data_IF_345439718291
#
_entry.id   IF_345439718291
#
_cell.length_a   1.000
_cell.length_b   1.000
_cell.length_c   1.000
_cell.angle_alpha   90.00
_cell.angle_beta   90.00
_cell.angle_gamma   90.00
#
_symmetry.space_group_name_H-M   'P 1'
#
loop_
_entity.id
_entity.type
_entity.pdbx_description
1 polymer ?
#
# COMPACT_ATOMS: atom_id res chain seq x y z
N UNK A 1 9.90 9.66 10.62
CA UNK A 1 8.45 10.88 10.22
C UNK A 1 8.54 11.19 8.65
N UNK A 2 7.81 10.93 7.77
CA UNK A 2 8.27 11.87 6.91
C UNK A 2 6.95 12.84 6.51
N UNK A 3 7.63 14.21 6.68
CA UNK A 3 7.09 15.78 6.28
C UNK A 3 6.52 15.57 4.81
N UNK A 4 5.12 16.18 4.34
CA UNK A 4 4.81 16.88 2.80
C UNK A 4 4.47 18.03 3.37
N UNK A 5 5.43 19.18 2.43
CA UNK A 5 4.83 20.56 2.35
C UNK A 5 3.91 20.73 1.14
N UNK A 6 2.35 20.95 1.19
CA UNK A 6 1.42 21.52 0.15
C UNK A 6 0.75 22.64 0.35
N UNK A 7 1.40 23.64 -0.66
CA UNK A 7 0.45 24.83 -0.95
C UNK A 7 -0.01 25.08 -2.06
N UNK A 8 -2.03 24.73 -1.88
CA UNK A 8 -2.87 24.82 -2.52
C UNK A 8 -3.09 27.22 -3.03
N UNK A 9 -2.69 26.48 -4.42
CA UNK A 9 -2.89 28.09 -4.71
C UNK A 9 -4.51 27.75 -5.24
N UNK A 10 -5.49 28.56 -5.00
CA UNK A 10 -6.90 28.92 -5.60
C UNK A 10 -6.29 28.79 -7.20
N UNK A 11 -6.41 27.83 -7.86
CA UNK A 11 -6.96 28.45 -9.14
C UNK A 11 -8.54 28.51 -9.79
N UNK A 12 -8.70 29.67 -9.48
CA UNK A 12 -9.43 30.56 -9.91
C UNK A 12 -10.27 29.84 -11.42
N UNK A 13 -11.18 29.02 -11.31
CA UNK A 13 -12.09 29.06 -12.54
C UNK A 13 -13.60 28.86 -11.84
N UNK A 14 -14.20 30.71 -12.08
CA UNK A 14 -15.07 30.81 -12.86
C UNK A 14 -15.03 32.43 -13.46
N UNK A 15 -15.09 32.41 -14.68
CA UNK A 15 -15.19 33.84 -15.56
C UNK A 15 -14.18 34.31 -15.81
N UNK A 16 -13.12 33.48 -16.20
CA UNK A 16 -11.86 34.07 -17.25
C UNK A 16 -11.09 35.00 -16.21
N UNK A 17 -10.59 34.73 -15.40
CA UNK A 17 -10.37 36.22 -14.43
C UNK A 17 -9.64 35.89 -13.40
N UNK A 18 -8.01 36.39 -14.13
CA UNK A 18 -6.44 36.07 -13.37
C UNK A 18 -7.48 36.14 -11.68
N UNK A 19 -6.67 35.82 -10.62
CA UNK A 19 -6.72 35.69 -9.49
C UNK A 19 -5.47 37.42 -9.32
N UNK A 20 -6.23 38.02 -8.84
CA UNK A 20 -5.04 39.50 -8.88
C UNK A 20 -4.60 39.52 -7.15
N UNK A 21 -4.48 38.30 -6.53
CA UNK A 21 -3.67 38.33 -5.25
C UNK A 21 -2.04 38.66 -5.48
N UNK A 22 -1.87 40.28 -4.80
CA UNK A 22 -0.22 40.60 -4.56
C UNK A 22 0.47 40.29 -3.16
N UNK A 23 -0.26 39.69 -2.60
CA UNK A 23 0.17 39.04 -1.46
C UNK A 23 1.76 38.75 -0.97
N UNK A 24 1.90 39.96 0.06
CA UNK A 24 3.91 39.91 0.11
C UNK A 24 4.40 38.72 0.74
N UNK A 25 3.59 38.06 1.32
CA UNK A 25 4.07 37.07 2.19
C UNK A 25 2.66 36.11 1.03
N UNK A 26 2.70 34.44 1.12
CA UNK A 26 1.98 33.71 1.46
C UNK A 26 1.58 33.82 2.91
N UNK A 27 1.15 34.70 3.34
CA UNK A 27 0.15 35.11 4.59
C UNK A 27 -1.27 35.45 4.53
N UNK A 28 -1.82 34.99 5.33
CA UNK A 28 -3.10 34.60 5.37
C UNK A 28 -3.85 33.74 3.77
N UNK A 29 -3.51 33.08 3.55
CA UNK A 29 -4.39 32.25 2.56
C UNK A 29 -3.92 30.44 2.95
N UNK A 30 -4.46 30.55 3.77
CA UNK A 30 -4.49 28.78 4.17
C UNK A 30 -3.33 27.83 3.84
N UNK A 31 -2.09 28.23 4.76
CA UNK A 31 -1.53 27.28 4.53
C UNK A 31 -1.52 26.30 4.93
N UNK A 32 -2.17 24.71 4.27
CA UNK A 32 -2.19 23.42 4.53
C UNK A 32 -1.41 23.01 5.22
N UNK A 33 -0.83 22.66 6.23
CA UNK A 33 0.51 22.13 6.80
C UNK A 33 -0.06 20.56 7.24
N UNK A 34 -0.11 19.63 5.95
CA UNK A 34 -0.78 18.22 6.19
C UNK A 34 0.92 17.40 6.77
N UNK A 35 0.92 16.91 8.28
CA UNK A 35 1.79 15.84 8.66
C UNK A 35 1.18 14.68 8.28
N UNK A 36 1.79 14.10 7.66
CA UNK A 36 1.59 12.43 7.30
C UNK A 36 2.40 11.75 8.55
N UNK A 37 1.31 11.20 9.31
CA UNK A 37 2.18 10.99 10.65
C UNK A 37 1.94 8.97 9.73
N UNK A 38 2.61 7.91 10.23
CA UNK A 38 2.80 6.60 10.01
C UNK A 38 1.89 5.90 11.34
N UNK A 39 0.53 6.58 11.22
CA UNK A 39 -0.73 5.85 11.97
C UNK A 39 -1.79 5.59 11.26
N UNK A 40 -1.75 4.02 11.12
CA UNK A 40 -2.57 3.54 10.54
C UNK A 40 -3.96 3.49 11.50
N UNK A 41 -4.97 3.81 10.58
CA UNK A 41 -6.52 3.41 11.64
C UNK A 41 -6.45 1.84 11.40
N UNK A 42 -5.35 0.94 11.73
CA UNK A 42 -5.49 -0.39 11.56
C UNK A 42 -4.29 -1.20 11.86
N UNK A 43 -4.13 -2.43 12.46
CA UNK A 43 -2.94 -2.55 13.11
C UNK A 43 -2.14 -3.55 12.25
N UNK A 44 -0.82 -2.95 11.80
CA UNK A 44 0.00 -3.20 10.68
C UNK A 44 0.77 -4.84 10.84
N UNK A 45 0.69 -4.99 11.84
CA UNK A 45 1.07 -6.28 11.88
C UNK A 45 -0.19 -7.13 12.41
N UNK A 46 -0.91 -7.21 11.59
CA UNK A 46 -1.99 -8.73 12.00
C UNK A 46 -2.27 -9.74 10.54
N UNK A 47 -2.40 -10.36 10.70
CA UNK A 47 -3.01 -11.55 10.05
C UNK A 47 -3.90 -11.32 8.87
N UNK A 48 -4.74 -10.31 9.45
CA UNK A 48 -6.21 -10.00 8.15
C UNK A 48 -5.29 -9.11 7.26
N UNK A 49 -4.04 -8.02 7.10
CA UNK A 49 -3.22 -7.48 6.53
C UNK A 49 -2.43 -8.02 5.80
N UNK A 50 -2.01 -9.54 6.04
CA UNK A 50 -1.48 -10.61 5.35
C UNK A 50 -2.19 -11.02 4.27
N UNK A 51 -3.84 -11.32 4.44
CA UNK A 51 -4.60 -11.82 3.20
C UNK A 51 -4.39 -10.57 2.29
N UNK A 52 -3.67 -9.15 2.10
CA UNK A 52 -3.89 -8.20 1.17
C UNK A 52 -2.32 -7.67 0.67
N UNK A 53 -1.43 -8.78 1.29
CA UNK A 53 -0.19 -8.74 0.80
C UNK A 53 -0.04 -9.13 -0.34
N UNK A 54 0.22 -9.21 -1.69
CA UNK A 54 1.01 -9.44 -2.81
C UNK A 54 1.35 -10.41 -2.67
N UNK A 55 0.86 -12.11 -3.26
CA UNK A 55 2.00 -12.92 -3.03
C UNK A 55 3.26 -12.63 -3.46
N UNK A 56 4.72 -13.35 -2.91
CA UNK A 56 5.45 -12.78 -3.43
C UNK A 56 6.27 -13.97 -4.68
N UNK A 57 7.48 -13.00 -5.18
CA UNK A 57 7.63 -13.71 -6.20
C UNK A 57 7.82 -15.01 -6.48
N UNK A 58 8.45 -15.43 -5.80
CA UNK A 58 8.81 -17.04 -5.55
C UNK A 58 7.79 -17.97 -5.14
N UNK A 59 6.62 -17.55 -4.05
CA UNK A 59 5.63 -18.46 -4.23
C UNK A 59 5.12 -18.17 -5.37
N UNK A 60 4.80 -17.46 -6.69
CA UNK A 60 4.00 -17.12 -7.74
C UNK A 60 4.84 -18.11 -8.42
N UNK A 61 6.19 -18.09 -8.94
CA UNK A 61 6.82 -19.20 -9.51
C UNK A 61 7.23 -20.73 -9.33
N UNK A 62 6.77 -20.98 -7.57
CA UNK A 62 6.25 -22.44 -7.57
C UNK A 62 4.81 -23.17 -8.29
N UNK A 63 4.04 -21.90 -7.30
CA UNK A 63 2.48 -22.03 -8.19
C UNK A 63 2.87 -22.43 -9.44
N UNK A 64 3.70 -21.49 -10.41
CA UNK A 64 3.41 -21.82 -11.73
C UNK A 64 3.75 -22.96 -11.99
N UNK A 65 5.04 -23.38 -11.77
CA UNK A 65 5.65 -24.74 -11.46
C UNK A 65 4.88 -26.53 -11.33
N UNK A 66 3.80 -26.00 -10.59
CA UNK A 66 2.87 -26.66 -10.13
C UNK A 66 2.09 -27.13 -10.84
N UNK A 67 1.19 -25.82 -11.31
CA UNK A 67 0.48 -25.62 -12.54
C UNK A 67 0.82 -26.47 -13.89
N UNK A 68 2.04 -25.97 -13.95
CA UNK A 68 2.79 -26.51 -15.48
C UNK A 68 2.95 -28.06 -15.32
N UNK A 69 2.55 -28.61 -13.95
CA UNK A 69 3.11 -30.53 -13.85
C UNK A 69 1.77 -31.25 -13.42
N UNK A 70 0.56 -29.62 -13.85
CA UNK A 70 -0.93 -30.54 -13.79
C UNK A 70 -1.74 -30.71 -12.46
N UNK A 71 -0.89 -29.74 -11.56
CA UNK A 71 -2.16 -29.89 -10.14
C UNK A 71 -2.69 -29.09 -10.36
N UNK A 72 -4.00 -29.42 -9.69
CA UNK A 72 -5.43 -27.99 -9.12
C UNK A 72 -4.61 -26.85 -8.78
N UNK A 73 -5.77 -26.15 -8.96
CA UNK A 73 -5.55 -24.80 -7.87
C UNK A 73 -5.76 -25.22 -6.51
N UNK A 74 -6.33 -26.52 -5.70
CA UNK A 74 -6.32 -26.89 -4.22
C UNK A 74 -5.57 -28.02 -4.43
N UNK A 75 -4.64 -28.36 -5.04
CA UNK A 75 -3.70 -29.74 -4.65
C UNK A 75 -2.04 -28.80 -4.79
N UNK A 76 -1.88 -27.62 -5.82
CA UNK A 76 -0.83 -27.01 -5.61
C UNK A 76 -0.99 -26.37 -4.11
N UNK A 77 -1.96 -25.36 -3.84
CA UNK A 77 -2.08 -24.52 -2.48
C UNK A 77 -1.74 -25.85 -1.35
N UNK A 78 -2.42 -26.92 -1.68
CA UNK A 78 -1.97 -28.02 -0.33
C UNK A 78 -0.32 -28.49 -0.34
N UNK A 79 0.17 -28.59 -1.67
CA UNK A 79 1.58 -28.81 -1.71
C UNK A 79 2.24 -27.75 -0.91
N UNK A 80 2.30 -26.05 -1.23
CA UNK A 80 2.81 -25.19 -0.54
C UNK A 80 2.70 -25.16 0.96
N UNK A 81 1.53 -25.57 1.40
CA UNK A 81 1.30 -25.78 2.90
C UNK A 81 1.94 -26.86 3.51
N UNK A 82 2.20 -27.44 2.82
CA UNK A 82 3.04 -29.16 3.61
C UNK A 82 4.62 -28.23 3.41
N UNK A 83 5.05 -28.06 2.37
CA UNK A 83 6.48 -27.62 2.14
C UNK A 83 6.63 -26.62 3.24
N UNK A 84 6.06 -25.44 3.39
CA UNK A 84 6.01 -25.08 4.64
C UNK A 84 5.95 -25.07 5.79
N UNK A 85 4.94 -26.14 5.87
CA UNK A 85 5.24 -26.97 7.47
C UNK A 85 6.75 -27.54 7.42
N UNK A 86 7.36 -28.13 6.79
CA UNK A 86 8.31 -28.88 7.23
C UNK A 86 9.26 -27.70 6.83
N UNK A 87 9.36 -26.99 6.61
CA UNK A 87 10.28 -25.47 6.55
C UNK A 87 10.33 -25.20 7.94
N UNK A 88 9.15 -24.32 8.63
CA UNK A 88 8.91 -23.99 9.69
C UNK A 88 8.56 -24.71 10.90
N UNK A 89 8.17 -26.14 10.49
CA UNK A 89 8.02 -26.85 11.85
C UNK A 89 7.49 -26.50 12.91
N UNK A 90 7.63 -26.18 14.14
CA UNK A 90 6.57 -26.04 15.39
C UNK A 90 5.99 -24.40 15.20
N UNK A 91 7.05 -23.80 14.35
CA UNK A 91 6.67 -22.44 14.43
C UNK A 91 5.30 -22.08 12.63
N UNK A 92 4.96 -22.96 12.64
CA UNK A 92 4.26 -23.58 11.39
C UNK A 92 2.63 -22.63 11.98
N UNK A 93 1.78 -21.74 11.69
CA UNK A 93 0.68 -21.55 12.91
C UNK A 93 -0.44 -21.13 12.03
#
# INVERSE_FOLDING_TARGET
PAGLYLVVKKLSFSQNRRSRSKDGHIQEGLLTHVTIKHNHNHPLDSAEILKQRSVSKETVEKLEKLFQSGHSPCSALNTLKYDLQEELGDSYV
#
